data_IF_194597162551
#
_entry.id   IF_194597162551
#
_cell.length_a   1.000
_cell.length_b   1.000
_cell.length_c   1.000
_cell.angle_alpha   90.00
_cell.angle_beta   90.00
_cell.angle_gamma   90.00
#
_symmetry.space_group_name_H-M   'P 1'
#
loop_
_entity.id
_entity.type
_entity.pdbx_description
1 polymer ?
#
# COMPACT_ATOMS: atom_id res chain seq x y z
N UNK A 1 7.13 -24.39 18.89
CA UNK A 1 7.38 -23.25 18.11
C UNK A 1 8.64 -23.07 17.03
N UNK A 2 10.08 -24.14 17.88
CA UNK A 2 11.23 -24.42 16.98
C UNK A 2 10.83 -25.39 15.76
N UNK A 3 10.06 -26.60 15.92
CA UNK A 3 9.12 -27.74 14.88
C UNK A 3 9.00 -26.95 13.78
N UNK A 4 8.35 -25.53 13.97
CA UNK A 4 7.39 -24.49 12.90
C UNK A 4 8.26 -24.04 11.90
N UNK A 5 9.43 -23.84 11.93
CA UNK A 5 10.64 -23.04 11.44
C UNK A 5 12.01 -23.83 11.46
N UNK A 6 12.88 -23.50 9.93
CA UNK A 6 14.15 -24.29 9.70
C UNK A 6 14.67 -23.64 10.57
N UNK A 7 15.59 -24.85 11.68
CA UNK A 7 16.36 -24.50 12.75
C UNK A 7 18.06 -23.99 12.16
N UNK A 8 18.29 -24.15 11.08
CA UNK A 8 19.44 -23.19 10.63
C UNK A 8 19.35 -22.24 9.90
N UNK A 9 17.75 -21.76 9.78
CA UNK A 9 18.00 -20.32 9.24
C UNK A 9 17.35 -19.20 10.55
N UNK A 10 17.21 -20.10 11.45
CA UNK A 10 16.28 -19.29 13.06
C UNK A 10 16.69 -19.51 14.16
N UNK A 11 17.51 -18.44 14.09
CA UNK A 11 18.20 -18.78 15.55
C UNK A 11 17.15 -18.24 17.17
N UNK A 12 15.52 -17.72 16.60
CA UNK A 12 14.68 -16.96 18.01
C UNK A 12 13.43 -16.86 16.90
N UNK A 13 12.36 -17.21 17.73
CA UNK A 13 11.32 -16.81 17.13
C UNK A 13 10.23 -16.94 19.09
N UNK A 14 9.37 -15.62 18.26
CA UNK A 14 8.28 -14.92 19.29
C UNK A 14 7.10 -14.91 18.96
N UNK A 15 6.40 -15.13 20.11
CA UNK A 15 4.85 -15.05 19.89
C UNK A 15 4.63 -13.45 20.17
N UNK A 16 3.55 -13.10 19.15
CA UNK A 16 3.28 -12.03 19.44
C UNK A 16 1.77 -11.83 19.50
N UNK A 17 0.75 -10.67 19.89
CA UNK A 17 -0.23 -11.15 19.54
C UNK A 17 -0.72 -9.46 18.28
N UNK A 18 -1.08 -10.28 17.53
CA UNK A 18 -1.22 -9.49 16.47
C UNK A 18 -2.34 -9.37 15.83
N UNK A 19 -3.10 -7.95 14.87
CA UNK A 19 -4.15 -8.52 14.23
C UNK A 19 -3.94 -8.74 12.83
N UNK A 20 -4.23 -9.67 12.19
CA UNK A 20 -4.57 -9.27 10.22
C UNK A 20 -5.34 -9.22 9.75
N UNK A 21 -5.82 -7.99 9.10
CA UNK A 21 -6.79 -7.27 8.26
C UNK A 21 -6.56 -7.91 6.53
N UNK A 22 -7.61 -8.43 6.12
CA UNK A 22 -7.25 -8.42 4.76
C UNK A 22 -7.73 -6.99 4.63
N UNK A 23 -6.54 -6.57 3.39
CA UNK A 23 -7.45 -5.30 2.70
C UNK A 23 -7.89 -5.45 1.82
N UNK A 24 -7.91 -6.71 1.02
CA UNK A 24 -9.22 -6.34 -0.14
C UNK A 24 -10.56 -7.08 0.47
N UNK A 25 -10.86 -7.17 1.78
CA UNK A 25 -12.01 -7.50 2.27
C UNK A 25 -12.25 -6.19 2.94
N UNK A 26 -11.65 -5.44 3.41
CA UNK A 26 -12.11 -3.86 4.15
C UNK A 26 -12.20 -3.13 3.09
N UNK A 27 -11.43 -3.16 1.36
CA UNK A 27 -11.76 -2.62 0.29
C UNK A 27 -12.98 -2.55 -0.02
N UNK A 28 -13.65 -3.89 -0.01
CA UNK A 28 -15.03 -4.48 -0.10
C UNK A 28 -15.87 -3.65 0.16
N UNK A 29 -16.08 -3.33 1.99
CA UNK A 29 -16.23 -2.67 2.70
C UNK A 29 -16.95 -1.56 2.57
N UNK A 30 -14.98 -0.53 2.47
CA UNK A 30 -15.40 0.65 1.83
C UNK A 30 -15.93 0.95 0.72
N UNK A 31 -15.97 -0.03 -0.38
CA UNK A 31 -16.88 0.32 -1.65
C UNK A 31 -18.29 0.35 -1.59
N UNK A 32 -18.57 -0.54 -0.73
CA UNK A 32 -20.09 -0.68 -0.29
C UNK A 32 -20.82 0.24 0.34
N UNK A 33 -19.92 1.12 1.18
CA UNK A 33 -20.28 2.02 2.36
C UNK A 33 -20.54 3.51 1.18
N UNK A 34 -19.32 3.59 -0.19
CA UNK A 34 -19.03 4.80 -1.05
C UNK A 34 -20.26 5.06 -2.22
N UNK A 35 -20.63 3.13 -2.01
CA UNK A 35 -21.30 3.15 -3.25
C UNK A 35 -23.25 3.18 -2.63
N UNK A 36 -23.45 3.13 -1.34
CA UNK A 36 -25.12 3.18 -0.37
C UNK A 36 -24.95 4.30 -0.19
N UNK A 37 -24.08 5.12 0.07
CA UNK A 37 -24.62 6.54 0.53
C UNK A 37 -24.81 7.97 -0.39
N UNK A 38 -26.11 7.69 -0.81
CA UNK A 38 -26.59 8.92 -1.45
C UNK A 38 -25.75 10.33 -1.01
N UNK A 39 -25.57 10.68 0.02
CA UNK A 39 -24.44 12.33 0.46
C UNK A 39 -23.18 12.01 -0.71
N UNK A 40 -22.58 10.96 -1.20
CA UNK A 40 -21.51 10.50 -1.79
C UNK A 40 -21.67 10.55 -3.35
N UNK A 41 -20.89 11.40 -4.28
CA UNK A 41 -20.84 11.07 -5.60
C UNK A 41 -19.93 10.58 -5.98
N UNK A 42 -19.16 9.09 -6.44
CA UNK A 42 -18.41 8.86 -6.81
C UNK A 42 -18.06 8.49 -8.42
N UNK A 43 -17.11 9.36 -8.59
CA UNK A 43 -16.99 9.44 -10.21
C UNK A 43 -15.58 9.06 -10.42
N UNK A 44 -15.73 7.34 -10.93
CA UNK A 44 -14.48 6.34 -11.14
C UNK A 44 -13.99 6.84 -12.86
N UNK A 45 -12.47 6.41 -12.79
CA UNK A 45 -12.24 7.07 -14.64
C UNK A 45 -12.43 8.00 -15.03
N UNK A 46 -12.04 8.88 -13.79
CA UNK A 46 -11.58 10.32 -13.52
C UNK A 46 -9.82 10.61 -13.05
N UNK A 47 -9.42 10.87 -13.74
CA UNK A 47 -7.33 10.77 -13.33
C UNK A 47 -8.10 12.78 -13.11
N UNK A 48 -7.12 12.97 -12.08
CA UNK A 48 -7.20 13.98 -11.21
C UNK A 48 -5.63 14.62 -12.28
N UNK A 49 -5.72 16.10 -12.62
CA UNK A 49 -4.37 16.72 -13.00
C UNK A 49 -3.50 17.49 -12.21
N UNK A 50 -5.01 18.11 -11.74
CA UNK A 50 -3.68 19.26 -10.78
C UNK A 50 -5.15 20.25 -9.98
N UNK A 51 -5.04 20.99 -9.65
CA UNK A 51 -5.50 21.74 -8.46
C UNK A 51 -5.19 23.32 -8.26
N UNK A 52 -6.26 23.90 -8.35
CA UNK A 52 -5.50 25.90 -8.80
C UNK A 52 -6.14 26.56 -7.57
N UNK A 53 -5.97 27.05 -7.40
CA UNK A 53 -6.48 28.33 -5.87
C UNK A 53 -7.04 29.79 -6.65
N UNK A 54 -8.02 29.49 -6.31
CA UNK A 54 -8.82 30.37 -7.11
C UNK A 54 -9.69 31.13 -6.46
N UNK A 55 -9.27 32.85 -5.44
CA UNK A 55 -9.75 33.02 -4.48
C UNK A 55 -10.49 32.82 -3.61
N UNK A 56 -11.52 32.32 -3.05
CA UNK A 56 -11.91 31.58 -2.28
C UNK A 56 -12.07 30.29 -2.07
N UNK A 57 -11.71 29.71 -3.38
CA UNK A 57 -11.88 28.37 -3.62
C UNK A 57 -11.26 28.04 -4.54
N UNK A 58 -10.91 26.34 -4.74
CA UNK A 58 -10.28 25.45 -5.37
C UNK A 58 -11.06 24.81 -6.37
N UNK A 59 -9.86 24.65 -7.31
CA UNK A 59 -10.57 24.52 -8.71
C UNK A 59 -9.53 23.38 -9.44
N UNK A 60 -10.30 22.09 -9.35
CA UNK A 60 -10.07 20.68 -9.70
C UNK A 60 -9.96 20.38 -10.79
N UNK A 61 -8.89 20.40 -11.78
CA UNK A 61 -8.53 19.90 -13.02
C UNK A 61 -8.62 18.38 -13.26
N UNK A 62 -9.10 17.33 -14.05
CA UNK A 62 -9.25 16.17 -13.90
C UNK A 62 -9.60 16.28 -16.01
N UNK A 63 -9.04 15.11 -15.90
CA UNK A 63 -9.66 14.06 -17.43
C UNK A 63 -10.01 12.39 -17.23
N UNK A 64 -11.21 12.62 -18.05
CA UNK A 64 -11.97 11.11 -18.38
C UNK A 64 -12.39 11.09 -19.96
N UNK A 65 -13.01 10.00 -20.28
CA UNK A 65 -13.51 9.31 -21.11
C UNK A 65 -14.16 10.92 -22.01
N UNK A 66 -14.80 11.40 -21.18
CA UNK A 66 -15.06 13.22 -22.15
C UNK A 66 -14.44 14.11 -22.63
N UNK A 67 -12.89 13.73 -21.83
CA UNK A 67 -11.90 14.94 -22.30
C UNK A 67 -11.79 15.63 -20.89
N UNK A 68 -11.34 16.71 -21.29
CA UNK A 68 -10.60 17.54 -19.53
C UNK A 68 -11.81 18.13 -19.14
N UNK A 69 -11.84 18.43 -17.80
CA UNK A 69 -12.85 19.18 -17.44
C UNK A 69 -12.24 20.14 -15.96
N UNK A 70 -12.89 20.71 -15.68
CA UNK A 70 -12.98 21.41 -14.25
C UNK A 70 -14.26 21.29 -13.10
N UNK A 71 -13.94 21.67 -11.93
CA UNK A 71 -14.80 22.17 -10.89
C UNK A 71 -14.60 22.43 -10.10
N UNK A 72 -15.33 23.19 -9.14
CA UNK A 72 -15.12 24.32 -7.98
C UNK A 72 -14.94 23.21 -6.83
N UNK A 73 -14.63 23.58 -5.92
CA UNK A 73 -14.23 23.21 -4.59
C UNK A 73 -14.25 24.09 -3.36
N UNK A 74 -14.82 24.16 -2.21
CA UNK A 74 -14.59 24.80 -1.17
C UNK A 74 -13.24 24.12 -0.44
N UNK A 75 -13.47 22.50 0.18
CA UNK A 75 -12.59 22.06 0.39
C UNK A 75 -11.87 20.90 -0.57
N UNK A 76 -10.25 20.26 -0.50
CA UNK A 76 -10.19 18.99 -1.36
C UNK A 76 -9.40 18.32 -0.43
N UNK A 77 -9.53 17.35 -0.66
CA UNK A 77 -8.65 16.14 0.47
C UNK A 77 -7.82 15.47 -0.78
N UNK A 78 -6.34 15.61 -0.95
CA UNK A 78 -5.87 14.85 -1.69
C UNK A 78 -5.20 13.58 -1.12
N UNK A 79 -5.99 12.59 -1.77
CA UNK A 79 -5.72 10.96 -0.93
C UNK A 79 -4.93 10.36 -2.26
N UNK A 80 -4.32 10.82 -3.43
CA UNK A 80 -4.18 10.04 -4.22
C UNK A 80 -3.16 9.37 -4.40
N UNK A 81 -2.25 9.15 -3.23
CA UNK A 81 -1.26 8.13 -3.04
C UNK A 81 -0.37 8.26 -3.66
N UNK A 82 0.19 7.38 -5.03
CA UNK A 82 0.85 7.56 -6.03
C UNK A 82 1.07 9.31 -6.88
N UNK A 83 -0.21 9.10 -7.13
CA UNK A 83 -0.74 11.12 -7.68
C UNK A 83 -0.25 11.71 -6.70
N UNK A 84 -0.27 11.71 -5.54
CA UNK A 84 -0.66 13.08 -4.54
C UNK A 84 0.65 14.14 -4.51
N UNK A 85 1.97 13.39 -4.99
CA UNK A 85 3.14 14.31 -5.00
C UNK A 85 2.88 15.59 -6.36
N UNK A 86 2.60 14.58 -7.29
CA UNK A 86 2.42 15.64 -8.48
C UNK A 86 1.26 16.51 -8.60
N UNK A 87 -0.14 16.53 -7.82
CA UNK A 87 -1.12 17.40 -7.49
C UNK A 87 -0.94 18.27 -6.86
N UNK A 88 -0.02 17.85 -5.37
CA UNK A 88 0.30 18.50 -4.63
C UNK A 88 1.35 20.03 -4.83
N UNK A 89 2.11 19.84 -6.05
CA UNK A 89 3.04 20.33 -6.42
C UNK A 89 2.05 21.50 -7.25
N UNK A 90 0.94 21.23 -7.94
CA UNK A 90 0.28 22.08 -8.09
C UNK A 90 -0.04 23.56 -7.28
N UNK A 91 -0.49 23.12 -6.30
CA UNK A 91 -1.07 23.79 -5.15
C UNK A 91 0.28 24.49 -4.67
N UNK A 92 1.32 24.49 -5.04
CA UNK A 92 2.38 25.18 -4.71
C UNK A 92 3.22 24.16 -3.03
N UNK A 93 2.97 22.98 -3.14
CA UNK A 93 3.24 22.06 -2.01
C UNK A 93 4.65 21.29 -2.46
N UNK A 94 5.50 21.71 -2.00
CA UNK A 94 6.80 20.90 -2.48
C UNK A 94 6.63 19.67 -1.31
N UNK A 95 7.42 18.45 -2.00
CA UNK A 95 7.75 17.15 -0.88
C UNK A 95 9.10 17.94 -0.01
N UNK A 96 8.95 17.90 1.73
CA UNK A 96 10.09 18.51 2.80
C UNK A 96 11.23 17.76 2.62
N UNK A 97 10.95 16.83 2.17
CA UNK A 97 12.03 15.98 2.65
C UNK A 97 12.50 14.65 1.17
N UNK A 98 13.76 14.18 0.56
CA UNK A 98 13.55 13.45 -0.27
C UNK A 98 13.17 11.53 -0.22
N UNK A 99 12.28 11.70 -1.06
CA UNK A 99 11.34 10.17 -1.08
C UNK A 99 11.44 9.37 -1.77
N UNK A 100 10.67 7.95 -1.61
CA UNK A 100 11.06 6.89 -2.67
C UNK A 100 9.64 6.84 -3.16
N UNK A 101 9.56 5.97 -4.05
CA UNK A 101 7.98 4.88 -4.91
C UNK A 101 9.73 3.25 -4.92
N UNK A 102 8.30 2.73 -4.08
CA UNK A 102 8.62 1.23 -4.62
C UNK A 102 7.71 0.33 -4.29
N UNK A 103 8.31 -0.49 -5.74
CA UNK A 103 7.13 -1.39 -6.20
C UNK A 103 7.30 -3.08 -5.62
N UNK A 104 6.57 -3.78 -4.76
CA UNK A 104 6.77 -4.56 -4.20
C UNK A 104 5.44 -5.55 -4.34
N UNK A 105 5.86 -6.78 -4.69
CA UNK A 105 4.85 -7.82 -4.66
C UNK A 105 5.11 -8.71 -4.14
N UNK A 106 3.78 -9.44 -4.05
CA UNK A 106 3.35 -10.40 -3.14
C UNK A 106 2.32 -11.63 -3.41
N UNK A 107 2.00 -12.78 -2.93
CA UNK A 107 1.50 -13.87 -3.36
C UNK A 107 0.23 -13.77 -2.74
N UNK A 108 -0.98 -14.15 -3.16
CA UNK A 108 -2.25 -14.27 -2.80
C UNK A 108 -2.62 -15.51 -2.72
N UNK A 109 -2.90 -16.61 -2.00
CA UNK A 109 -2.81 -17.62 -2.25
C UNK A 109 -4.56 -18.42 -1.42
N UNK A 110 -5.28 -19.01 -2.25
CA UNK A 110 -6.63 -19.79 -1.23
C UNK A 110 -6.32 -21.20 -0.74
N UNK A 111 -5.83 -21.22 0.01
CA UNK A 111 -5.59 -22.75 0.90
C UNK A 111 -6.35 -23.38 1.75
N UNK A 112 -7.48 -23.91 1.35
CA UNK A 112 -8.39 -24.23 2.75
C UNK A 112 -7.93 -25.47 3.31
N UNK A 113 -7.44 -26.34 4.54
CA UNK A 113 -6.94 -26.68 5.30
C UNK A 113 -5.26 -26.78 5.80
N UNK A 114 -5.00 -26.00 4.90
CA UNK A 114 -3.59 -26.13 5.11
C UNK A 114 -3.07 -25.48 6.78
N UNK A 115 -2.05 -26.36 6.79
CA UNK A 115 -1.46 -25.67 8.97
C UNK A 115 -0.11 -25.27 8.50
N UNK A 116 -0.51 -23.81 8.32
CA UNK A 116 0.47 -22.60 7.94
C UNK A 116 0.95 -22.02 9.01
N UNK A 117 1.41 -21.37 9.91
CA UNK A 117 2.07 -20.85 10.76
C UNK A 117 2.00 -18.97 10.22
N UNK A 118 0.98 -18.26 10.85
CA UNK A 118 1.33 -16.65 10.80
C UNK A 118 2.51 -16.53 11.00
N UNK A 119 3.68 -16.10 10.31
CA UNK A 119 4.77 -15.21 10.94
C UNK A 119 5.33 -14.28 10.14
N UNK A 120 5.97 -12.99 10.82
CA UNK A 120 6.83 -12.10 9.99
C UNK A 120 8.03 -12.52 10.57
N UNK A 121 9.14 -12.00 9.36
CA UNK A 121 10.42 -12.34 9.40
C UNK A 121 11.14 -10.82 9.45
N UNK A 122 11.55 -10.66 10.65
CA UNK A 122 11.57 -8.84 11.09
C UNK A 122 13.36 -8.94 10.95
N UNK A 123 14.04 -9.92 10.86
CA UNK A 123 15.62 -10.06 10.69
C UNK A 123 16.08 -10.47 9.59
N UNK A 124 17.19 -9.72 8.88
CA UNK A 124 17.55 -10.36 7.65
C UNK A 124 16.66 -10.13 6.40
N UNK A 125 16.43 -10.90 5.53
CA UNK A 125 15.50 -11.34 4.83
C UNK A 125 14.25 -11.17 5.06
N UNK A 126 13.61 -9.83 5.47
CA UNK A 126 11.98 -9.38 5.81
C UNK A 126 11.52 -10.10 5.13
N UNK A 127 10.09 -10.76 5.28
CA UNK A 127 9.05 -11.55 4.58
C UNK A 127 7.75 -12.12 5.65
N UNK A 128 6.81 -11.97 5.59
CA UNK A 128 5.33 -12.45 6.08
C UNK A 128 4.79 -13.40 5.21
N UNK A 129 3.93 -14.55 6.23
CA UNK A 129 2.92 -15.30 6.45
C UNK A 129 1.90 -15.07 7.12
N UNK A 130 0.74 -14.50 6.59
CA UNK A 130 -0.54 -13.90 7.13
C UNK A 130 -1.42 -14.66 6.50
N UNK A 131 -1.97 -15.84 7.33
CA UNK A 131 -3.05 -16.23 7.38
C UNK A 131 -4.56 -15.49 7.85
N UNK A 132 -5.60 -15.23 6.86
CA UNK A 132 -6.69 -14.41 7.51
C UNK A 132 -8.09 -15.59 7.57
N UNK A 133 -9.09 -14.85 8.08
CA UNK A 133 -9.96 -15.77 7.97
C UNK A 133 -10.78 -16.87 6.98
N UNK A 134 -11.12 -17.76 6.59
CA UNK A 134 -11.08 -18.49 5.54
C UNK A 134 -10.07 -19.32 5.16
N UNK A 135 -8.78 -19.23 5.27
CA UNK A 135 -7.08 -19.64 5.17
C UNK A 135 -6.97 -19.31 3.49
N UNK A 136 -7.62 -17.64 3.45
CA UNK A 136 -7.05 -17.15 2.24
C UNK A 136 -5.30 -16.19 3.17
N UNK A 137 -4.22 -16.72 2.19
CA UNK A 137 -3.16 -16.56 2.49
C UNK A 137 -2.13 -15.07 1.73
N UNK A 138 -2.03 -14.77 2.56
CA UNK A 138 -0.71 -13.16 1.86
C UNK A 138 0.29 -13.62 2.63
N UNK A 139 1.60 -13.62 1.82
CA UNK A 139 2.77 -14.07 1.25
C UNK A 139 3.69 -13.46 1.03
N UNK A 140 4.72 -12.57 1.68
CA UNK A 140 5.36 -11.45 1.01
C UNK A 140 6.52 -12.22 1.65
N UNK A 141 7.92 -12.00 0.74
CA UNK A 141 9.17 -12.16 0.75
C UNK A 141 9.93 -10.71 -0.08
N UNK A 142 10.70 -10.03 0.68
CA UNK A 142 11.09 -8.99 -0.14
C UNK A 142 12.57 -9.03 -0.96
N UNK A 143 13.51 -9.97 -0.76
CA UNK A 143 14.50 -10.07 -1.54
C UNK A 143 13.76 -10.51 -3.12
N UNK A 144 12.44 -10.98 -3.17
CA UNK A 144 11.67 -11.25 -4.34
C UNK A 144 10.91 -10.46 -5.34
N UNK A 145 10.21 -10.11 -3.81
CA UNK A 145 8.91 -8.92 -3.98
C UNK A 145 9.01 -7.41 -4.28
N UNK A 146 10.30 -7.16 -3.70
CA UNK A 146 11.00 -5.47 -3.66
C UNK A 146 11.77 -5.30 -5.28
N UNK A 147 11.68 -5.27 -6.12
CA UNK A 147 12.19 -5.03 -7.44
C UNK A 147 12.37 -3.67 -7.75
N UNK A 148 11.98 -2.46 -7.57
CA UNK A 148 11.79 -1.07 -8.31
C UNK A 148 11.53 -0.18 -6.68
N UNK A 149 12.89 0.83 -7.58
CA UNK A 149 12.70 2.04 -6.72
C UNK A 149 12.42 3.02 -8.09
N UNK A 150 11.97 4.38 -7.46
CA UNK A 150 11.85 5.56 -8.24
C UNK A 150 12.11 6.85 -7.26
N UNK A 151 12.84 7.90 -7.39
CA UNK A 151 12.92 9.09 -6.91
C UNK A 151 11.78 9.84 -7.51
N UNK A 152 11.46 9.75 -8.94
CA UNK A 152 10.61 10.34 -9.55
C UNK A 152 9.41 11.19 -8.86
N UNK A 153 8.73 12.70 -9.52
CA UNK A 153 7.60 12.95 -8.55
C UNK A 153 6.62 11.74 -8.59
N UNK A 154 6.48 11.22 -9.92
CA UNK A 154 5.30 10.16 -10.18
C UNK A 154 6.13 8.82 -10.22
N UNK A 155 5.94 7.57 -9.51
CA UNK A 155 6.24 6.75 -9.74
C UNK A 155 5.98 6.02 -11.43
N UNK A 156 7.19 5.55 -12.20
CA UNK A 156 6.94 5.13 -13.09
C UNK A 156 6.07 3.66 -13.07
N UNK A 157 5.39 3.80 -14.70
CA UNK A 157 4.29 2.44 -14.86
C UNK A 157 5.50 1.10 -14.99
N UNK A 158 4.82 0.48 -13.73
CA UNK A 158 5.80 -1.05 -13.25
C UNK A 158 5.06 -1.68 -14.05
N UNK A 159 5.52 -2.86 -14.65
CA UNK A 159 5.10 -4.31 -15.12
C UNK A 159 4.48 -4.89 -13.99
N UNK A 160 2.33 -4.72 -14.21
CA UNK A 160 1.40 -5.22 -13.42
C UNK A 160 1.71 -6.55 -13.37
N UNK A 161 1.51 -7.26 -12.12
CA UNK A 161 2.01 -8.72 -12.08
C UNK A 161 0.77 -9.59 -12.97
N UNK A 162 -0.40 -9.12 -13.83
CA UNK A 162 -0.95 -10.00 -15.01
C UNK A 162 0.16 -9.87 -16.45
N UNK A 163 1.23 -9.05 -16.46
CA UNK A 163 1.99 -9.13 -17.40
C UNK A 163 2.88 -10.23 -17.54
N UNK A 164 2.58 -10.91 -18.70
CA UNK A 164 3.42 -11.55 -19.18
C UNK A 164 3.83 -12.99 -18.10
N UNK A 165 5.04 -13.31 -18.27
CA UNK A 165 5.46 -14.93 -17.24
C UNK A 165 6.17 -14.47 -16.04
N UNK A 166 6.16 -13.12 -15.98
CA UNK A 166 6.76 -12.47 -14.77
C UNK A 166 6.09 -13.11 -13.64
N UNK A 167 4.80 -13.17 -13.32
CA UNK A 167 3.87 -13.39 -12.07
C UNK A 167 4.44 -15.14 -11.90
N UNK A 168 5.16 -16.17 -13.05
CA UNK A 168 5.32 -17.70 -12.58
C UNK A 168 6.58 -17.32 -11.58
N UNK A 169 8.00 -16.60 -11.97
CA UNK A 169 9.21 -16.43 -11.60
C UNK A 169 8.93 -15.60 -10.13
N UNK A 170 8.14 -14.63 -9.97
CA UNK A 170 8.20 -13.81 -8.81
C UNK A 170 7.48 -14.44 -7.66
N UNK A 171 6.28 -15.32 -8.04
CA UNK A 171 5.76 -16.68 -6.85
C UNK A 171 6.43 -17.72 -6.39
N UNK A 172 7.33 -18.22 -7.39
CA UNK A 172 8.39 -19.00 -7.25
C UNK A 172 9.34 -18.52 -5.99
N UNK A 173 10.04 -17.45 -6.75
CA UNK A 173 10.80 -17.01 -5.45
C UNK A 173 10.48 -16.55 -4.16
N UNK A 174 9.22 -16.09 -4.32
CA UNK A 174 8.66 -15.62 -2.71
C UNK A 174 8.67 -17.14 -1.94
N UNK A 175 7.79 -17.80 -2.83
CA UNK A 175 7.38 -19.41 -2.44
C UNK A 175 8.88 -19.93 -1.90
N UNK A 176 9.47 -20.18 -2.89
CA UNK A 176 10.90 -20.92 -2.15
C UNK A 176 11.74 -20.28 -0.80
N UNK A 177 12.08 -18.89 -1.00
CA UNK A 177 12.60 -18.03 -0.16
C UNK A 177 11.66 -18.02 1.23
N UNK A 178 10.30 -17.96 1.39
CA UNK A 178 9.74 -18.08 2.88
C UNK A 178 9.46 -19.78 2.97
N UNK A 179 9.66 -20.73 2.06
CA UNK A 179 9.81 -21.99 2.66
C UNK A 179 11.38 -22.56 2.65
N UNK A 180 11.85 -21.86 2.39
CA UNK A 180 13.38 -21.93 3.20
C UNK A 180 13.69 -21.22 5.14
N UNK A 181 12.57 -21.24 4.97
CA UNK A 181 12.61 -20.34 6.78
C UNK A 181 10.98 -20.92 7.22
N UNK A 182 10.22 -20.84 6.88
CA UNK A 182 8.78 -21.25 7.11
C UNK A 182 8.25 -22.99 6.36
N UNK A 183 8.78 -23.85 6.43
CA UNK A 183 8.85 -25.17 6.08
C UNK A 183 7.13 -25.74 4.90
N UNK A 184 6.85 -25.44 6.35
CA UNK A 184 5.10 -25.04 5.49
C UNK A 184 4.94 -24.97 4.75
N UNK A 185 5.31 -23.72 4.19
CA UNK A 185 4.86 -22.90 2.91
C UNK A 185 5.40 -24.06 1.33
N UNK A 186 6.55 -24.72 1.50
CA UNK A 186 6.61 -25.43 0.59
C UNK A 186 6.33 -26.94 0.37
N UNK A 187 5.13 -27.20 1.42
CA UNK A 187 3.86 -27.84 1.56
C UNK A 187 2.66 -27.35 0.93
N UNK A 188 2.17 -25.79 0.46
CA UNK A 188 1.21 -25.79 0.45
C UNK A 188 0.62 -25.95 -1.26
N UNK A 189 -0.71 -26.61 -0.98
CA UNK A 189 -1.43 -26.73 -2.66
C UNK A 189 -1.61 -25.96 -3.47
N UNK A 190 -0.80 -25.97 -4.53
CA UNK A 190 -0.70 -25.12 -5.59
C UNK A 190 -1.23 -25.21 -6.55
N UNK A 191 -2.61 -24.76 -6.56
CA UNK A 191 -3.33 -24.84 -7.26
C UNK A 191 -3.30 -23.27 -8.23
N UNK A 192 -3.18 -23.10 -9.82
CA UNK A 192 -3.06 -22.09 -10.45
C UNK A 192 -4.26 -21.00 -10.42
N UNK A 193 -5.46 -21.81 -10.31
CA UNK A 193 -6.50 -20.71 -10.62
C UNK A 193 -6.36 -20.18 -8.61
N UNK A 194 -6.18 -20.42 -7.79
CA UNK A 194 -6.05 -20.54 -6.34
C UNK A 194 -5.09 -19.52 -6.22
N UNK A 195 -3.95 -19.58 -7.11
CA UNK A 195 -2.70 -18.33 -6.49
C UNK A 195 -2.80 -17.00 -7.59
N UNK A 196 -2.19 -16.04 -6.26
CA UNK A 196 -1.84 -14.72 -8.08
C UNK A 196 -0.87 -13.83 -7.06
N UNK A 197 -0.11 -13.68 -8.09
CA UNK A 197 0.78 -12.61 -7.50
C UNK A 197 0.28 -11.31 -7.49
N UNK A 198 0.16 -10.41 -6.85
CA UNK A 198 -0.10 -9.07 -6.88
C UNK A 198 1.05 -8.06 -6.88
N UNK A 199 0.41 -6.84 -6.97
CA UNK A 199 1.48 -5.90 -6.17
C UNK A 199 0.56 -4.85 -5.99
N UNK A 200 1.70 -3.71 -5.51
CA UNK A 200 1.57 -2.02 -5.64
C UNK A 200 2.75 -1.24 -5.11
N UNK A 201 2.50 0.00 -5.25
CA UNK A 201 3.41 1.06 -5.00
C UNK A 201 3.57 1.53 -3.84
N UNK A 202 4.56 1.64 -2.89
CA UNK A 202 4.37 1.90 -1.85
C UNK A 202 5.42 3.18 -1.90
N UNK A 203 4.88 4.43 -1.06
CA UNK A 203 5.48 5.87 -0.53
C UNK A 203 6.58 5.38 0.51
N UNK A 204 7.66 5.96 0.35
CA UNK A 204 8.58 6.24 1.49
C UNK A 204 9.56 7.35 1.49
N UNK A 205 9.64 8.30 2.62
CA UNK A 205 10.77 9.12 3.38
C UNK A 205 12.06 8.54 2.65
N UNK A 206 12.83 9.40 2.75
CA UNK A 206 14.22 8.84 2.34
C UNK A 206 14.90 8.44 0.61
N UNK A 207 15.77 7.93 1.13
CA UNK A 207 16.64 8.34 -0.66
C UNK A 207 17.68 6.81 -0.57
N UNK A 208 17.54 6.00 0.40
CA UNK A 208 18.00 5.01 0.73
C UNK A 208 17.00 3.87 0.95
N UNK A 209 17.05 2.39 0.73
CA UNK A 209 15.74 1.46 0.55
C UNK A 209 16.14 0.59 2.87
N UNK A 210 15.16 -0.03 2.90
CA UNK A 210 14.95 -0.53 4.57
C UNK A 210 16.55 -1.04 4.77
N UNK A 211 17.16 -1.60 4.00
CA UNK A 211 18.56 -2.02 4.54
C UNK A 211 19.51 -1.23 4.45
N UNK A 212 19.73 -0.04 4.70
CA UNK A 212 19.95 1.12 5.56
C UNK A 212 19.39 1.60 6.43
N UNK A 213 20.39 1.69 7.86
CA UNK A 213 19.80 1.98 8.91
C UNK A 213 19.80 3.43 8.92
N UNK A 214 20.54 4.17 8.21
CA UNK A 214 20.11 5.87 8.05
C UNK A 214 19.65 5.91 7.50
N UNK A 215 18.17 5.92 6.40
CA UNK A 215 17.30 5.45 5.90
C UNK A 215 16.16 6.48 6.59
N UNK A 216 16.11 7.70 5.59
CA UNK A 216 14.74 7.85 6.54
C UNK A 216 13.44 7.24 6.57
N UNK A 217 13.12 6.21 5.54
CA UNK A 217 12.13 5.38 5.25
C UNK A 217 11.74 5.04 7.30
N UNK A 218 12.77 4.80 7.81
CA UNK A 218 12.70 4.43 9.29
C UNK A 218 12.01 5.78 10.47
N UNK A 219 11.52 7.06 9.60
CA UNK A 219 11.38 7.69 10.34
C UNK A 219 9.55 8.18 10.25
N UNK A 220 9.22 6.92 11.26
CA UNK A 220 7.66 6.99 10.81
C UNK A 220 6.67 8.01 11.56
N UNK A 221 7.15 8.82 12.36
CA UNK A 221 6.09 9.60 12.65
C UNK A 221 5.65 11.09 12.38
N UNK A 222 6.59 11.49 11.05
CA UNK A 222 6.25 12.55 10.49
C UNK A 222 5.51 12.13 9.12
N UNK A 223 4.19 11.60 9.49
CA UNK A 223 3.60 11.36 8.15
C UNK A 223 1.55 11.73 8.73
N UNK A 224 0.54 11.30 7.98
CA UNK A 224 -0.66 11.71 8.22
C UNK A 224 -1.05 13.17 7.26
N UNK A 225 -2.22 13.98 7.81
CA UNK A 225 -2.93 15.09 6.92
C UNK A 225 -2.04 15.78 7.11
N UNK A 226 -1.55 16.54 6.24
CA UNK A 226 -1.18 18.43 6.00
C UNK A 226 -2.22 19.15 5.36
N UNK A 227 -2.27 20.63 5.59
CA UNK A 227 -3.71 21.54 5.22
C UNK A 227 -2.97 23.04 5.27
N UNK A 228 -3.42 23.38 4.31
CA UNK A 228 -3.58 24.75 4.32
C UNK A 228 -4.60 25.16 3.02
N UNK A 229 -5.29 26.24 3.60
CA UNK A 229 -6.25 27.08 3.08
C UNK A 229 -7.52 26.07 1.99
N UNK A 230 -8.28 25.41 2.70
CA UNK A 230 -9.08 24.23 2.30
C UNK A 230 -8.38 23.35 1.69
N UNK A 231 -7.14 23.17 1.39
CA UNK A 231 -7.01 21.77 0.76
C UNK A 231 -5.80 21.03 1.88
N UNK A 232 -6.16 19.59 1.65
CA UNK A 232 -5.73 18.94 2.45
C UNK A 232 -4.88 17.61 2.06
N UNK A 233 -3.73 17.72 1.87
CA UNK A 233 -2.98 16.28 1.49
C UNK A 233 -2.77 15.36 2.45
N UNK A 234 -2.84 14.07 2.39
CA UNK A 234 -2.66 12.77 3.30
C UNK A 234 -1.03 12.10 2.75
N UNK A 235 -0.38 11.93 3.22
CA UNK A 235 0.57 10.82 3.78
C UNK A 235 0.02 9.87 4.66
N UNK A 236 -0.72 9.01 3.64
CA UNK A 236 -1.68 7.64 4.79
C UNK A 236 -0.30 6.83 5.47
N UNK A 237 0.58 6.96 5.44
CA UNK A 237 1.85 5.75 5.73
C UNK A 237 1.06 4.08 5.22
N UNK A 238 0.94 3.82 6.75
CA UNK A 238 0.61 2.46 6.72
C UNK A 238 -0.99 2.05 6.65
N UNK A 239 -1.61 1.45 6.23
CA UNK A 239 -2.91 0.78 6.62
C UNK A 239 -3.65 1.28 7.66
N UNK A 240 -2.33 0.43 8.97
CA UNK A 240 -3.67 0.68 10.09
C UNK A 240 -3.54 2.11 10.70
N UNK A 241 -3.34 3.02 10.01
CA UNK A 241 -3.26 4.33 9.81
C UNK A 241 -4.17 5.42 9.38
N UNK A 242 -4.72 4.79 8.61
CA UNK A 242 -5.90 4.95 7.57
C UNK A 242 -7.60 5.36 8.20
N UNK A 243 -7.57 4.87 9.56
CA UNK A 243 -8.92 5.19 9.84
C UNK A 243 -8.65 6.70 11.07
N UNK A 244 -7.52 6.93 11.82
CA UNK A 244 -6.96 8.21 12.04
C UNK A 244 -7.07 9.57 10.91
N UNK A 245 -5.97 8.69 10.39
CA UNK A 245 -6.05 10.37 9.21
C UNK A 245 -7.06 10.81 8.91
N UNK A 246 -8.10 9.52 8.31
CA UNK A 246 -9.30 10.00 7.42
C UNK A 246 -10.58 10.80 8.60
N UNK A 247 -10.16 10.14 9.81
CA UNK A 247 -10.73 10.94 11.18
C UNK A 247 -10.12 12.62 11.63
N UNK A 248 -9.07 12.70 11.41
CA UNK A 248 -7.77 14.03 11.19
C UNK A 248 -8.24 15.03 10.07
N UNK A 249 -8.68 14.41 8.79
CA UNK A 249 -8.78 15.13 7.64
C UNK A 249 -10.26 15.40 7.77
N UNK A 250 -11.32 14.80 8.03
CA UNK A 250 -12.69 15.34 8.28
C UNK A 250 -13.07 16.10 9.22
N UNK A 251 -11.74 16.13 10.75
CA UNK A 251 -12.40 17.04 11.53
C UNK A 251 -11.66 18.57 10.90
N UNK A 252 -10.67 18.80 10.37
CA UNK A 252 -10.14 19.94 9.49
C UNK A 252 -10.86 20.51 8.50
N UNK A 253 -11.34 20.08 7.39
CA UNK A 253 -12.54 20.08 6.65
C UNK A 253 -13.81 20.46 7.66
N UNK A 254 -13.98 20.58 8.58
CA UNK A 254 -15.00 20.63 8.79
C UNK A 254 -14.50 22.23 10.19
N UNK A 255 -13.48 22.47 10.69
CA UNK A 255 -12.99 23.30 11.04
C UNK A 255 -12.90 23.24 12.62
N UNK A 256 -12.53 21.62 13.12
CA UNK A 256 -13.07 21.56 14.47
C UNK A 256 -11.30 20.98 15.14
N UNK A 257 -10.44 21.31 14.19
CA UNK A 257 -9.40 20.89 14.55
C UNK A 257 -8.58 21.97 14.14
#
# INVERSE_FOLDING_TARGET
MRDLYDPDAVSAAFRTSEVGIDPEALAGLVRDRLNDDPAIRCRLLTHVKGVERNGSGLDVEFENGAGPGRERYDQIVNALWDGRLAVDRTVGLEPPRPWMWRMKHFVRLRAPGAAVPCSTIVLGAFGDVVVYRGQDLYLSWYPAGMRDISIELEPPRWPSASEGGFSGEIRDQILDGLAAIVPAVGRLPLDADAVSVKGGVIFAWGETDIDDPDSGLHERHAIGTRSSEGYHSIDTGKLTMAPLFAQVAADRVLGMA
#
